data_IF_362901449365
#
_entry.id   IF_362901449365
#
_cell.length_a   1.000
_cell.length_b   1.000
_cell.length_c   1.000
_cell.angle_alpha   90.00
_cell.angle_beta   90.00
_cell.angle_gamma   90.00
#
_symmetry.space_group_name_H-M   'P 1'
#
loop_
_entity.id
_entity.type
_entity.pdbx_description
1 polymer ?
#
# COMPACT_ATOMS: atom_id res chain seq x y z
N UNK A 1 -17.32 19.34 20.37
CA UNK A 1 -15.59 19.58 20.83
C UNK A 1 -14.62 20.38 19.92
N UNK A 2 -14.09 21.23 20.23
CA UNK A 2 -13.06 21.90 19.56
C UNK A 2 -11.77 20.93 19.82
N UNK A 3 -11.36 20.45 19.14
CA UNK A 3 -10.37 19.29 18.73
C UNK A 3 -8.98 20.17 18.64
N UNK A 4 -9.30 21.70 17.87
CA UNK A 4 -7.99 22.28 17.76
C UNK A 4 -8.92 23.72 17.66
N UNK A 5 -8.02 24.60 17.38
CA UNK A 5 -8.11 26.32 17.28
C UNK A 5 -6.79 26.67 16.52
N UNK A 6 -6.90 27.90 15.38
CA UNK A 6 -6.50 28.65 14.88
C UNK A 6 -6.19 29.73 15.81
N UNK A 7 -4.50 29.95 16.31
CA UNK A 7 -4.91 31.78 16.46
C UNK A 7 -3.70 32.49 15.62
N UNK A 8 -4.45 33.63 15.08
CA UNK A 8 -3.30 34.15 14.83
C UNK A 8 -2.68 35.29 16.06
N UNK A 9 -1.75 35.21 14.99
CA UNK A 9 -0.75 36.32 16.24
C UNK A 9 -0.84 37.82 15.22
N UNK A 10 -1.38 39.08 16.06
CA UNK A 10 -0.31 40.11 15.69
C UNK A 10 0.82 40.49 16.11
N UNK A 11 1.79 41.39 16.06
CA UNK A 11 1.92 41.65 14.59
C UNK A 11 2.61 41.15 13.82
N UNK A 12 3.09 39.53 13.86
CA UNK A 12 3.57 38.66 13.03
C UNK A 12 3.15 37.94 11.86
N UNK A 13 2.06 38.10 11.57
CA UNK A 13 1.10 37.42 10.66
C UNK A 13 1.24 35.60 11.04
N UNK A 14 1.78 35.76 11.90
CA UNK A 14 1.70 34.20 12.08
C UNK A 14 0.60 33.71 12.43
N UNK A 15 0.25 31.74 12.22
CA UNK A 15 -0.70 31.54 12.70
C UNK A 15 -0.05 30.08 13.64
N UNK A 16 -0.85 29.84 14.64
CA UNK A 16 -0.41 28.83 15.36
C UNK A 16 -1.62 27.90 15.70
N UNK A 17 -1.83 26.71 15.38
CA UNK A 17 -1.88 25.50 15.63
C UNK A 17 -2.00 25.08 17.09
N UNK A 18 -3.32 25.07 17.95
CA UNK A 18 -3.28 24.86 18.88
C UNK A 18 -4.17 23.42 18.95
N UNK A 19 -3.59 22.49 19.36
CA UNK A 19 -4.56 21.14 19.17
C UNK A 19 -4.84 20.67 21.01
N UNK A 20 -5.95 20.05 21.48
CA UNK A 20 -6.14 19.38 22.57
C UNK A 20 -5.27 17.88 22.68
N UNK A 21 -5.04 17.91 24.14
CA UNK A 21 -4.41 16.58 24.24
C UNK A 21 -4.77 15.12 24.00
N UNK A 22 -5.67 15.18 23.41
CA UNK A 22 -6.86 14.05 22.66
C UNK A 22 -7.05 14.32 21.42
N UNK A 23 -6.44 15.11 20.74
CA UNK A 23 -6.10 15.46 18.89
C UNK A 23 -5.18 14.86 18.24
N UNK A 24 -4.92 14.38 17.65
CA UNK A 24 -3.60 14.20 16.98
C UNK A 24 -3.77 15.30 15.66
N UNK A 25 -2.78 15.72 15.05
CA UNK A 25 -2.45 15.99 13.47
C UNK A 25 -3.01 15.32 12.99
N UNK A 26 -2.72 14.05 12.94
CA UNK A 26 -3.50 13.57 11.95
C UNK A 26 -5.12 13.07 11.66
N UNK A 27 -5.44 12.92 13.02
CA UNK A 27 -7.09 13.15 12.46
C UNK A 27 -7.49 14.35 12.07
N UNK A 28 -6.25 15.75 12.30
CA UNK A 28 -6.85 17.18 11.86
C UNK A 28 -6.87 16.80 9.38
N UNK A 29 -5.74 16.41 9.53
CA UNK A 29 -5.92 15.85 8.22
C UNK A 29 -6.57 14.95 7.67
N UNK A 30 -7.14 14.02 8.35
CA UNK A 30 -7.77 12.80 7.56
C UNK A 30 -9.16 13.73 7.98
N UNK A 31 -9.57 14.74 8.35
CA UNK A 31 -11.05 15.41 8.39
C UNK A 31 -11.37 16.19 7.24
N UNK A 32 -10.17 17.07 7.01
CA UNK A 32 -9.58 17.91 6.09
C UNK A 32 -9.66 17.17 4.41
N UNK A 33 -8.95 16.32 4.57
CA UNK A 33 -9.21 15.22 3.52
C UNK A 33 -10.70 14.61 3.19
N UNK A 34 -11.45 14.54 4.11
CA UNK A 34 -13.00 14.26 3.61
C UNK A 34 -13.81 14.93 3.34
N UNK A 35 -13.54 16.35 4.27
CA UNK A 35 -14.11 17.37 3.67
C UNK A 35 -13.86 17.92 2.40
N UNK A 36 -13.25 17.36 1.36
CA UNK A 36 -12.27 17.88 0.05
C UNK A 36 -13.58 17.64 -0.98
N UNK A 37 -14.31 18.84 -1.84
CA UNK A 37 -14.56 17.67 -2.71
C UNK A 37 -14.30 16.68 -3.66
N UNK A 38 -12.98 16.55 -3.99
CA UNK A 38 -12.41 15.56 -4.81
C UNK A 38 -12.83 14.07 -4.10
N UNK A 39 -12.27 14.27 -2.63
CA UNK A 39 -12.42 12.40 -1.93
C UNK A 39 -13.94 12.64 -1.63
N UNK A 40 -15.14 13.57 -1.17
CA UNK A 40 -16.39 13.17 -1.50
C UNK A 40 -17.01 12.95 -2.77
N UNK A 41 -16.46 13.66 -3.81
CA UNK A 41 -17.14 12.64 -5.39
C UNK A 41 -16.45 11.27 -5.35
N UNK A 42 -15.31 10.97 -4.77
CA UNK A 42 -14.51 9.48 -5.26
C UNK A 42 -15.35 8.63 -4.10
N UNK A 43 -15.32 8.85 -3.16
CA UNK A 43 -16.01 8.07 -2.12
C UNK A 43 -17.45 7.77 -2.49
N UNK A 44 -18.16 9.18 -2.83
CA UNK A 44 -19.75 8.37 -3.66
C UNK A 44 -19.92 7.72 -4.40
N UNK A 45 -18.70 7.59 -5.55
CA UNK A 45 -18.53 7.20 -6.60
C UNK A 45 -17.98 5.45 -6.50
N UNK A 46 -17.23 5.44 -5.14
CA UNK A 46 -16.98 4.06 -4.95
C UNK A 46 -18.12 3.01 -4.84
N UNK A 47 -19.34 3.22 -3.73
CA UNK A 47 -20.68 2.89 -3.87
C UNK A 47 -21.81 2.68 -4.77
N UNK A 48 -21.56 3.54 -5.67
CA UNK A 48 -23.06 3.77 -6.40
C UNK A 48 -22.45 4.87 -7.72
N UNK A 49 -23.46 4.44 -8.87
CA UNK A 49 -23.29 5.14 -9.80
C UNK A 49 -24.64 6.66 -10.27
N UNK A 50 -24.49 7.45 -10.89
CA UNK A 50 -25.31 8.61 -10.88
C UNK A 50 -25.68 9.15 -12.44
N UNK A 51 -26.72 9.12 -12.51
CA UNK A 51 -27.35 9.41 -13.75
C UNK A 51 -27.29 10.69 -14.79
N UNK A 52 -26.62 11.46 -13.67
CA UNK A 52 -25.88 12.77 -14.70
C UNK A 52 -25.25 13.49 -13.58
N UNK A 53 -24.10 14.31 -13.91
CA UNK A 53 -23.64 15.54 -13.16
C UNK A 53 -24.33 16.21 -12.18
N UNK A 54 -25.38 16.40 -12.43
CA UNK A 54 -25.94 17.22 -11.84
C UNK A 54 -26.86 16.54 -10.36
N UNK A 55 -26.95 15.38 -10.35
CA UNK A 55 -27.14 14.72 -9.29
C UNK A 55 -26.08 14.19 -8.65
N UNK A 56 -24.72 14.25 -9.08
CA UNK A 56 -23.53 13.90 -8.50
C UNK A 56 -23.23 15.18 -7.75
N UNK A 57 -23.39 16.25 -8.11
CA UNK A 57 -23.24 17.46 -7.86
C UNK A 57 -23.93 17.75 -6.74
N UNK A 58 -25.35 17.14 -6.44
CA UNK A 58 -26.63 18.28 -5.26
C UNK A 58 -25.72 17.05 -4.57
N UNK A 59 -25.48 15.51 -4.50
CA UNK A 59 -25.10 14.26 -3.64
C UNK A 59 -23.79 15.17 -2.68
N UNK A 60 -22.66 15.64 -3.18
CA UNK A 60 -21.42 15.57 -2.74
C UNK A 60 -22.00 17.55 -2.28
N UNK A 61 -22.94 18.61 -2.35
CA UNK A 61 -23.01 19.25 -1.87
C UNK A 61 -22.22 20.58 -2.52
N UNK A 62 -22.48 19.60 -4.19
CA UNK A 62 -21.08 20.95 -5.24
C UNK A 62 -21.85 21.64 -5.82
N UNK A 63 -21.37 23.26 -6.15
CA UNK A 63 -21.81 23.58 -7.95
C UNK A 63 -21.87 22.70 -9.13
N UNK A 64 -22.97 22.90 -10.41
CA UNK A 64 -22.68 22.08 -11.48
C UNK A 64 -21.29 22.51 -12.20
N UNK A 65 -20.64 23.99 -11.78
CA UNK A 65 -19.55 24.22 -12.25
C UNK A 65 -18.31 23.68 -11.56
N UNK A 66 -18.48 23.32 -10.19
CA UNK A 66 -17.43 23.22 -9.13
C UNK A 66 -17.36 21.27 -9.81
N UNK A 67 -18.19 20.83 -9.58
CA UNK A 67 -18.00 19.08 -9.72
C UNK A 67 -17.51 18.98 -11.41
N UNK A 68 -17.66 20.01 -12.27
CA UNK A 68 -17.29 19.36 -13.93
C UNK A 68 -15.59 20.06 -13.62
N UNK A 69 -15.08 21.13 -12.79
CA UNK A 69 -13.42 20.71 -12.49
C UNK A 69 -12.91 19.82 -12.21
N UNK A 70 -13.54 19.64 -10.72
CA UNK A 70 -13.12 18.76 -10.20
C UNK A 70 -12.75 17.37 -10.52
N UNK A 71 -13.90 16.87 -11.26
CA UNK A 71 -13.98 15.53 -12.04
C UNK A 71 -12.83 16.06 -12.89
N UNK A 72 -12.67 16.75 -13.71
CA UNK A 72 -11.51 17.22 -14.72
C UNK A 72 -10.03 16.85 -13.88
N UNK A 73 -10.06 17.30 -13.18
CA UNK A 73 -8.72 17.43 -11.99
C UNK A 73 -8.65 15.93 -12.00
N UNK A 74 -9.67 15.53 -11.11
CA UNK A 74 -9.31 13.79 -11.13
C UNK A 74 -8.88 12.78 -12.17
N UNK A 75 -10.09 13.21 -13.06
CA UNK A 75 -9.18 12.28 -14.16
C UNK A 75 -7.65 12.43 -14.71
N UNK A 76 -7.53 13.93 -14.63
CA UNK A 76 -5.60 13.65 -15.12
C UNK A 76 -4.63 13.22 -13.99
N UNK A 77 -5.17 12.85 -12.52
CA UNK A 77 -4.75 11.36 -11.55
C UNK A 77 -4.95 10.18 -11.94
N UNK A 78 -6.29 10.02 -12.30
CA UNK A 78 -6.62 8.59 -12.28
C UNK A 78 -6.16 7.89 -13.63
N UNK A 79 -6.06 8.58 -14.68
CA UNK A 79 -5.34 7.96 -16.30
C UNK A 79 -4.09 7.87 -15.82
N UNK A 80 -2.80 8.16 -15.24
CA UNK A 80 -2.05 7.20 -14.73
C UNK A 80 -2.13 5.64 -14.30
N UNK A 81 -3.29 5.84 -13.31
CA UNK A 81 -3.23 3.98 -12.86
C UNK A 81 -4.78 3.39 -13.86
N UNK A 82 -4.94 4.35 -14.96
CA UNK A 82 -5.55 3.70 -15.53
C UNK A 82 -7.38 3.59 -15.14
N UNK A 83 -7.51 4.68 -14.71
CA UNK A 83 -8.95 4.95 -14.14
C UNK A 83 -9.76 6.46 -14.73
N UNK A 84 -10.57 6.45 -14.60
CA UNK A 84 -11.47 7.23 -15.04
C UNK A 84 -12.74 7.79 -14.18
N UNK A 85 -13.18 9.05 -14.40
CA UNK A 85 -14.69 9.31 -13.76
C UNK A 85 -15.35 9.24 -15.02
N UNK A 86 -16.23 8.34 -16.08
CA UNK A 86 -17.33 8.97 -16.84
C UNK A 86 -17.89 9.58 -16.46
N UNK A 87 -18.59 10.53 -17.59
CA UNK A 87 -19.75 10.90 -17.61
C UNK A 87 -20.81 10.81 -18.73
N UNK A 88 -20.69 10.02 -19.44
CA UNK A 88 -21.48 9.58 -20.72
C UNK A 88 -22.79 9.39 -20.04
N UNK A 89 -23.09 8.02 -19.90
CA UNK A 89 -24.42 7.53 -19.93
C UNK A 89 -24.89 7.86 -18.41
N UNK A 90 -24.16 6.99 -17.91
CA UNK A 90 -23.97 7.97 -16.49
C UNK A 90 -22.62 8.15 -15.69
N UNK A 91 -22.46 8.67 -14.56
CA UNK A 91 -21.41 9.07 -13.93
C UNK A 91 -21.26 8.00 -12.80
N UNK A 92 -19.61 7.18 -13.02
CA UNK A 92 -19.37 5.91 -12.46
C UNK A 92 -17.71 6.12 -12.69
N UNK A 93 -16.83 5.49 -12.30
CA UNK A 93 -15.59 5.28 -11.86
C UNK A 93 -15.68 4.07 -12.53
N UNK A 94 -14.46 4.01 -14.12
CA UNK A 94 -14.23 3.09 -15.12
C UNK A 94 -12.93 2.74 -14.90
N UNK A 95 -12.67 1.62 -15.16
CA UNK A 95 -11.12 1.33 -15.09
C UNK A 95 -10.98 -0.51 -14.80
N UNK A 96 -9.56 -0.57 -14.40
CA UNK A 96 -9.60 -1.88 -14.01
C UNK A 96 -9.76 -2.15 -12.80
N UNK A 97 -10.94 -3.03 -12.39
CA UNK A 97 -11.10 -3.50 -11.23
C UNK A 97 -9.85 -4.17 -10.35
N UNK A 98 -8.59 -4.30 -10.40
CA UNK A 98 -7.51 -4.67 -9.50
C UNK A 98 -7.09 -3.09 -8.97
N UNK A 99 -6.71 -2.36 -9.97
CA UNK A 99 -6.38 -0.87 -9.95
C UNK A 99 -7.17 0.18 -9.19
N UNK A 100 -8.26 0.14 -9.55
CA UNK A 100 -9.46 0.40 -8.52
C UNK A 100 -9.29 -0.22 -7.33
N UNK A 101 -9.35 -1.34 -6.98
CA UNK A 101 -9.10 -1.53 -5.49
C UNK A 101 -7.61 -1.14 -4.98
N UNK A 102 -7.01 -1.14 -5.31
CA UNK A 102 -5.71 -0.76 -4.33
C UNK A 102 -5.87 0.66 -4.43
N UNK A 103 -6.23 1.65 -5.38
CA UNK A 103 -6.52 2.74 -5.35
C UNK A 103 -7.10 3.57 -3.74
N UNK A 104 -8.60 2.68 -4.12
CA UNK A 104 -9.59 3.04 -2.85
C UNK A 104 -8.45 2.96 -2.00
N UNK A 105 -7.92 1.46 -1.34
CA UNK A 105 -7.28 1.06 -0.47
C UNK A 105 -6.55 1.99 0.38
N UNK A 106 -5.41 2.58 -0.84
CA UNK A 106 -4.68 4.06 -0.40
C UNK A 106 -5.22 5.47 0.32
N UNK A 107 -6.41 5.53 -0.66
CA UNK A 107 -7.18 6.71 -0.61
C UNK A 107 -8.15 6.67 0.63
N UNK A 108 -8.32 4.99 0.94
CA UNK A 108 -9.25 5.33 2.11
C UNK A 108 -7.71 5.21 3.34
N UNK A 109 -7.28 4.63 3.29
CA UNK A 109 -5.99 4.37 4.44
C UNK A 109 -5.50 5.93 4.75
N UNK A 110 -5.45 6.99 3.92
CA UNK A 110 -4.91 8.07 4.13
C UNK A 110 -6.53 8.97 4.56
N UNK A 111 -6.96 8.50 4.60
CA UNK A 111 -8.88 9.48 4.68
C UNK A 111 -9.43 9.15 6.48
N UNK A 112 -8.81 7.93 6.80
CA UNK A 112 -9.26 7.28 7.69
C UNK A 112 -8.37 6.39 8.58
N UNK A 113 -7.70 6.64 8.70
CA UNK A 113 -6.24 5.95 9.40
C UNK A 113 -6.12 6.09 10.83
N UNK A 114 -6.45 5.47 11.75
CA UNK A 114 -6.41 6.09 13.26
C UNK A 114 -7.20 6.66 13.88
N UNK A 115 -8.79 6.94 13.02
CA UNK A 115 -9.85 8.25 13.21
C UNK A 115 -11.08 6.61 13.18
N UNK A 116 -11.59 5.89 12.25
CA UNK A 116 -12.82 5.35 11.98
C UNK A 116 -12.28 4.40 10.88
N UNK A 117 -13.35 3.44 11.39
CA UNK A 117 -12.98 1.99 10.31
C UNK A 117 -14.16 2.52 9.14
N UNK A 118 -14.17 2.93 7.68
CA UNK A 118 -14.81 3.15 7.02
C UNK A 118 -15.88 2.53 6.13
N UNK A 119 -15.52 0.84 6.03
CA UNK A 119 -16.12 0.01 5.64
C UNK A 119 -17.84 -0.47 6.46
N UNK A 120 -18.61 0.33 5.96
CA UNK A 120 -20.29 -0.12 6.74
C UNK A 120 -20.56 -1.96 6.80
N UNK A 121 -20.25 -2.04 5.52
CA UNK A 121 -20.57 -3.51 4.95
C UNK A 121 -19.71 -4.59 5.23
N UNK A 122 -18.37 -4.35 5.92
CA UNK A 122 -17.15 -5.35 6.49
C UNK A 122 -16.62 -5.23 7.81
N UNK A 123 -16.86 -5.72 8.56
CA UNK A 123 -16.78 -5.35 10.02
C UNK A 123 -15.39 -5.55 10.11
N UNK A 124 -14.31 -4.74 11.02
CA UNK A 124 -12.87 -4.84 11.25
C UNK A 124 -12.89 -6.29 11.81
N UNK A 125 -13.63 -6.81 12.44
CA UNK A 125 -13.72 -7.95 13.24
C UNK A 125 -13.70 -9.12 12.37
N UNK A 126 -14.32 -8.91 11.54
CA UNK A 126 -14.34 -9.97 10.61
C UNK A 126 -13.24 -10.25 9.58
N UNK A 127 -12.03 -9.54 9.55
CA UNK A 127 -11.24 -9.06 8.60
C UNK A 127 -10.31 -9.39 9.72
N UNK A 128 -10.02 -9.55 11.06
CA UNK A 128 -8.91 -10.04 11.64
C UNK A 128 -9.23 -11.51 12.17
N UNK A 129 -10.46 -11.90 12.05
CA UNK A 129 -10.62 -13.49 11.68
C UNK A 129 -9.90 -13.76 10.51
N UNK A 130 -10.29 -13.62 9.58
CA UNK A 130 -9.97 -13.76 8.00
C UNK A 130 -8.57 -13.96 8.30
N UNK A 131 -7.67 -12.86 8.21
CA UNK A 131 -6.36 -12.72 8.68
C UNK A 131 -5.52 -13.83 9.74
N UNK A 132 -5.92 -14.13 10.89
CA UNK A 132 -5.52 -14.74 11.67
C UNK A 132 -5.77 -16.32 11.37
N UNK A 133 -6.05 -17.18 9.39
CA UNK A 133 -6.21 -17.86 8.89
C UNK A 133 -4.74 -18.01 7.71
N UNK A 134 -4.27 -16.59 7.55
CA UNK A 134 -3.44 -16.85 6.74
C UNK A 134 -1.80 -17.49 6.96
N UNK A 135 -1.27 -17.63 6.11
CA UNK A 135 -0.25 -18.01 5.58
C UNK A 135 0.79 -17.89 6.61
N UNK A 136 1.57 -18.14 8.02
CA UNK A 136 2.43 -17.55 8.98
C UNK A 136 3.92 -17.15 8.11
N UNK A 137 4.15 -17.90 7.25
CA UNK A 137 4.88 -17.30 6.45
C UNK A 137 5.11 -15.64 5.98
N UNK A 138 3.70 -15.16 4.90
CA UNK A 138 3.80 -14.06 4.79
C UNK A 138 3.08 -12.85 5.36
N UNK A 139 2.22 -13.40 6.42
CA UNK A 139 1.85 -12.74 7.58
C UNK A 139 1.74 -12.85 8.81
N UNK A 140 1.79 -12.10 9.63
CA UNK A 140 1.96 -11.96 11.04
C UNK A 140 1.90 -10.39 11.71
N UNK A 141 0.96 -10.50 12.31
CA UNK A 141 0.22 -8.87 13.31
C UNK A 141 1.08 -8.21 14.05
N UNK A 142 2.37 -7.46 13.79
CA UNK A 142 3.35 -7.44 14.90
C UNK A 142 3.40 -5.80 14.55
N UNK A 143 2.51 -5.15 13.52
CA UNK A 143 2.88 -3.88 13.54
C UNK A 143 2.05 -2.84 12.92
N UNK A 144 1.34 -2.54 14.15
CA UNK A 144 -0.04 -1.69 14.12
C UNK A 144 -0.08 -1.35 12.49
N UNK A 145 0.57 -0.32 12.07
CA UNK A 145 0.31 0.71 10.54
C UNK A 145 0.06 -0.38 9.72
N UNK A 146 0.72 -1.75 9.78
CA UNK A 146 0.99 -2.50 8.89
C UNK A 146 0.14 -3.53 8.38
N UNK A 147 -0.39 -3.49 9.82
CA UNK A 147 -2.29 -4.64 10.04
C UNK A 147 -3.19 -3.47 9.54
N UNK A 148 -2.64 -2.50 10.02
CA UNK A 148 -3.95 -1.81 9.29
C UNK A 148 -4.29 -1.30 7.77
N UNK A 149 -3.28 -1.49 7.35
CA UNK A 149 -2.76 -0.84 5.57
C UNK A 149 -3.33 -2.69 4.94
N UNK A 150 -3.30 -3.92 5.80
CA UNK A 150 -3.29 -4.86 5.33
C UNK A 150 -4.91 -4.63 5.57
N UNK A 151 -5.57 -4.84 6.79
CA UNK A 151 -7.17 -4.97 6.90
C UNK A 151 -7.79 -3.58 5.61
N UNK A 152 -7.13 -2.59 5.66
CA UNK A 152 -7.74 -1.73 4.44
C UNK A 152 -7.82 -2.83 3.07
N UNK A 153 -7.35 -3.20 2.61
CA UNK A 153 -7.15 -3.88 1.38
C UNK A 153 -7.75 -4.86 1.59
N UNK A 154 -8.05 -5.92 2.51
CA UNK A 154 -8.93 -6.87 2.65
C UNK A 154 -10.52 -6.58 2.71
N UNK A 155 -10.38 -5.57 3.38
CA UNK A 155 -11.95 -4.76 3.33
C UNK A 155 -12.13 -4.40 2.19
N UNK A 156 -11.63 -3.48 1.32
CA UNK A 156 -11.96 -2.76 0.37
C UNK A 156 -12.13 -4.47 -1.18
N UNK A 157 -11.38 -5.50 -0.96
CA UNK A 157 -11.80 -6.69 -2.11
C UNK A 157 -12.93 -7.13 -1.46
N UNK A 158 -13.56 -6.95 -0.21
CA UNK A 158 -14.13 -7.98 0.40
C UNK A 158 -15.62 -6.87 0.17
N UNK A 159 -15.64 -6.12 -0.26
CA UNK A 159 -16.70 -4.82 -0.12
C UNK A 159 -17.04 -4.43 -2.09
N UNK A 160 -15.94 -4.55 -2.80
CA UNK A 160 -16.37 -4.80 -3.94
C UNK A 160 -16.74 -5.83 -4.62
N UNK A 161 -16.36 -7.22 -4.12
CA UNK A 161 -16.99 -8.32 -4.06
C UNK A 161 -18.38 -8.70 -3.67
N UNK A 162 -18.39 -8.02 -2.70
CA UNK A 162 -20.27 -8.39 -2.37
C UNK A 162 -20.68 -7.10 -3.25
N UNK A 163 -20.01 -6.40 -4.00
CA UNK A 163 -21.33 -5.26 -5.01
C UNK A 163 -20.79 -5.70 -6.02
N UNK A 164 -20.48 -7.11 -6.29
CA UNK A 164 -20.53 -7.48 -7.32
C UNK A 164 -19.46 -6.92 -8.70
N UNK A 165 -18.53 -6.55 -7.64
CA UNK A 165 -17.58 -6.04 -9.05
C UNK A 165 -16.37 -7.13 -8.98
N UNK A 166 -16.08 -7.44 -9.96
CA UNK A 166 -15.06 -8.93 -10.05
C UNK A 166 -13.65 -8.25 -10.88
N UNK A 167 -12.41 -8.96 -10.15
CA UNK A 167 -11.70 -8.72 -10.74
C UNK A 167 -11.39 -9.51 -12.00
N UNK A 168 -10.77 -9.70 -13.46
CA UNK A 168 -11.19 -9.96 -14.92
C UNK A 168 -10.08 -11.10 -14.58
N UNK A 169 -10.47 -12.45 -14.52
CA UNK A 169 -9.65 -13.35 -14.24
C UNK A 169 -9.05 -13.84 -15.23
N UNK A 170 -8.68 -13.27 -16.46
CA UNK A 170 -7.69 -13.13 -17.45
C UNK A 170 -6.75 -12.14 -17.52
N UNK A 171 -6.78 -11.34 -16.43
CA UNK A 171 -6.02 -10.34 -16.09
C UNK A 171 -4.17 -11.04 -15.87
N UNK A 172 -3.38 -10.41 -16.68
CA UNK A 172 -2.10 -10.99 -16.37
C UNK A 172 -1.54 -9.96 -15.30
N UNK A 173 -0.64 -10.80 -14.44
CA UNK A 173 0.70 -10.19 -14.02
C UNK A 173 1.87 -10.22 -13.95
N UNK A 174 2.81 -9.37 -14.11
CA UNK A 174 4.56 -9.26 -14.45
C UNK A 174 5.31 -10.48 -13.49
N UNK A 175 4.55 -11.03 -12.54
CA UNK A 175 4.98 -11.80 -11.58
C UNK A 175 4.02 -12.58 -11.03
N UNK A 176 4.40 -14.40 -10.90
CA UNK A 176 3.79 -15.07 -10.06
C UNK A 176 2.41 -14.75 -9.12
N UNK A 177 1.51 -15.14 -9.00
CA UNK A 177 0.41 -15.16 -7.68
C UNK A 177 1.03 -16.19 -6.75
N UNK A 178 0.86 -15.48 -5.64
CA UNK A 178 1.55 -16.75 -4.18
C UNK A 178 0.92 -17.79 -4.49
N UNK A 179 1.06 -18.74 -4.07
CA UNK A 179 0.67 -20.14 -4.13
C UNK A 179 1.50 -20.52 -2.58
N UNK A 180 0.77 -21.22 -2.15
CA UNK A 180 1.45 -21.74 -0.80
C UNK A 180 2.16 -23.12 -1.27
N UNK A 181 3.53 -23.56 -1.22
CA UNK A 181 4.65 -24.24 -1.51
C UNK A 181 4.55 -25.31 -0.40
N UNK A 182 4.70 -25.27 1.07
CA UNK A 182 4.91 -25.93 1.80
C UNK A 182 3.26 -27.02 2.50
N UNK A 183 3.22 -28.35 3.06
CA UNK A 183 2.19 -28.60 3.51
C UNK A 183 1.12 -27.80 4.58
N UNK A 184 2.40 -27.19 5.35
CA UNK A 184 1.93 -26.29 6.42
C UNK A 184 0.98 -24.77 5.71
N UNK A 185 1.87 -24.24 4.94
CA UNK A 185 1.15 -23.33 4.42
C UNK A 185 -0.39 -22.74 3.33
N UNK A 186 -0.35 -24.93 2.78
CA UNK A 186 -1.29 -25.13 2.00
C UNK A 186 -2.54 -25.37 2.89
N UNK A 187 -2.41 -26.16 4.33
CA UNK A 187 -3.47 -25.72 5.35
C UNK A 187 -3.88 -24.77 5.70
N UNK A 188 -3.17 -23.20 5.92
CA UNK A 188 -3.39 -22.33 6.26
C UNK A 188 -4.17 -21.42 4.77
N UNK A 189 -3.66 -21.35 3.49
CA UNK A 189 -4.22 -21.26 2.58
C UNK A 189 -5.79 -22.12 2.32
N UNK A 190 -6.01 -22.99 2.28
CA UNK A 190 -7.13 -23.68 2.33
C UNK A 190 -8.09 -22.83 3.64
N UNK A 191 -7.63 -22.54 4.91
CA UNK A 191 -8.23 -22.23 5.81
C UNK A 191 -8.67 -20.62 5.18
N UNK A 192 -7.63 -20.13 4.82
CA UNK A 192 -7.71 -18.99 4.15
C UNK A 192 -9.10 -18.69 3.20
N UNK A 193 -8.65 -19.31 2.67
CA UNK A 193 -9.91 -19.48 1.34
C UNK A 193 -11.25 -19.59 1.59
N UNK A 194 -11.29 -20.70 2.73
CA UNK A 194 -13.02 -20.89 3.20
C UNK A 194 -13.25 -20.22 4.03
N UNK A 195 -12.57 -19.21 4.43
CA UNK A 195 -13.33 -17.89 5.39
C UNK A 195 -13.55 -16.96 4.67
N UNK A 196 -12.69 -16.24 3.50
CA UNK A 196 -13.09 -15.92 2.40
C UNK A 196 -14.23 -15.76 1.65
N UNK A 197 -14.46 -17.27 1.75
CA UNK A 197 -15.50 -17.68 0.72
C UNK A 197 -16.98 -17.75 1.56
N UNK A 198 -17.10 -17.86 2.74
CA UNK A 198 -17.90 -17.54 4.11
C UNK A 198 -18.39 -15.84 3.52
N UNK A 199 -17.53 -15.60 3.81
CA UNK A 199 -17.89 -13.51 3.00
C UNK A 199 -18.75 -13.51 1.80
N UNK A 200 -18.52 -14.35 0.95
CA UNK A 200 -18.47 -13.84 -0.49
C UNK A 200 -19.36 -15.39 -1.03
N UNK A 201 -20.70 -15.39 -0.70
CA UNK A 201 -21.12 -16.82 -1.47
C UNK A 201 -21.67 -17.19 -2.41
N UNK A 202 -21.81 -16.10 -3.40
CA UNK A 202 -22.19 -16.27 -4.95
C UNK A 202 -20.61 -16.54 -5.56
N UNK A 203 -19.99 -16.67 -5.33
CA UNK A 203 -18.88 -16.76 -6.27
C UNK A 203 -18.61 -18.50 -6.51
N UNK A 204 -17.71 -18.69 -7.53
CA UNK A 204 -17.90 -20.16 -8.15
C UNK A 204 -16.55 -20.09 -7.16
N UNK A 205 -15.55 -21.26 -7.33
CA UNK A 205 -14.26 -21.69 -6.55
C UNK A 205 -13.48 -21.14 -7.35
N UNK A 206 -13.58 -21.01 -8.71
CA UNK A 206 -12.58 -20.77 -9.53
C UNK A 206 -12.40 -19.26 -9.17
N UNK A 207 -13.06 -18.36 -9.23
CA UNK A 207 -13.02 -17.00 -8.80
C UNK A 207 -12.92 -16.75 -7.42
N UNK A 208 -13.28 -17.01 -6.33
CA UNK A 208 -12.66 -17.64 -5.25
C UNK A 208 -11.20 -17.46 -5.05
N UNK A 209 -10.54 -18.64 -5.41
CA UNK A 209 -9.28 -19.12 -5.60
C UNK A 209 -8.62 -18.08 -6.23
N UNK A 210 -9.03 -17.41 -7.37
CA UNK A 210 -7.74 -16.61 -7.79
C UNK A 210 -8.20 -14.98 -6.57
N UNK A 211 -9.30 -14.59 -6.63
CA UNK A 211 -9.38 -13.36 -5.63
C UNK A 211 -8.49 -13.65 -4.45
N UNK A 212 -8.22 -14.52 -3.56
CA UNK A 212 -7.66 -15.19 -2.70
C UNK A 212 -6.49 -15.08 -2.87
N UNK A 213 -5.68 -15.35 -4.59
CA UNK A 213 -4.73 -15.83 -4.28
C UNK A 213 -3.80 -14.20 -4.70
N UNK A 214 -5.08 -12.83 -5.25
CA UNK A 214 -4.58 -11.73 -5.50
C UNK A 214 -3.86 -11.63 -4.21
N UNK A 215 -5.53 -11.02 -2.89
CA UNK A 215 -5.38 -10.83 -1.73
C UNK A 215 -3.76 -11.59 -1.08
N UNK A 216 -3.60 -12.63 -1.08
CA UNK A 216 -2.42 -13.13 -0.52
C UNK A 216 -1.42 -12.59 -1.00
N UNK A 217 -0.92 -12.31 -2.67
CA UNK A 217 0.17 -11.67 -3.58
C UNK A 217 0.31 -10.27 -2.94
N UNK A 218 -0.72 -9.50 -2.56
CA UNK A 218 -0.62 -8.11 -1.93
C UNK A 218 0.25 -8.41 -0.77
N UNK A 219 -0.69 -9.20 0.22
CA UNK A 219 0.07 -9.30 1.67
C UNK A 219 1.68 -9.61 1.70
N UNK A 220 1.91 -10.48 0.54
CA UNK A 220 3.35 -10.59 0.02
C UNK A 220 4.16 -9.24 -0.37
N UNK A 221 3.20 -8.56 -1.22
CA UNK A 221 4.38 -7.35 -2.05
C UNK A 221 4.17 -6.70 -0.68
N UNK A 222 3.81 -6.08 0.33
CA UNK A 222 3.16 -5.15 1.81
C UNK A 222 3.88 -5.96 2.68
N UNK A 223 4.37 -6.87 2.75
CA UNK A 223 5.48 -8.11 3.81
C UNK A 223 5.31 -7.56 5.00
N UNK A 224 5.79 -7.83 6.27
CA UNK A 224 5.23 -7.43 7.68
C UNK A 224 7.44 -8.13 8.01
N UNK A 225 7.78 -6.86 7.61
CA UNK A 225 9.23 -6.81 7.80
C UNK A 225 9.66 -7.18 9.37
N UNK A 226 8.87 -6.85 10.09
CA UNK A 226 9.43 -7.19 11.69
C UNK A 226 9.76 -8.51 12.60
N UNK A 227 8.62 -9.16 11.62
CA UNK A 227 8.30 -10.21 11.92
C UNK A 227 8.84 -12.19 11.44
N UNK A 228 9.12 -11.72 10.40
CA UNK A 228 9.49 -13.32 9.72
C UNK A 228 10.91 -13.55 9.73
N UNK A 229 10.76 -14.90 10.22
CA UNK A 229 12.30 -15.05 11.01
C UNK A 229 12.89 -16.12 9.85
N UNK A 230 11.88 -16.24 8.57
CA UNK A 230 12.60 -17.32 7.60
C UNK A 230 11.76 -16.56 6.21
N UNK A 231 12.66 -16.64 5.05
CA UNK A 231 11.89 -16.26 3.58
C UNK A 231 10.77 -16.99 3.55
N UNK A 232 9.49 -16.59 3.16
CA UNK A 232 8.75 -17.59 2.46
C UNK A 232 8.94 -17.89 1.52
N UNK A 233 8.66 -19.92 1.50
CA UNK A 233 9.04 -20.62 0.72
C UNK A 233 8.43 -20.35 -0.81
N UNK A 234 7.62 -19.90 -0.56
CA UNK A 234 6.91 -19.17 -2.84
C UNK A 234 8.13 -18.48 -3.06
N UNK A 235 9.01 -17.85 -2.55
CA UNK A 235 9.76 -16.94 -3.39
C UNK A 235 10.91 -18.06 -4.20
N UNK A 236 11.19 -19.25 -3.22
CA UNK A 236 12.38 -20.46 -3.92
C UNK A 236 12.11 -20.96 -4.91
N UNK A 237 10.29 -21.37 -4.38
CA UNK A 237 9.89 -22.92 -4.98
C UNK A 237 9.02 -22.47 -5.84
N UNK A 238 8.52 -21.31 -6.47
CA UNK A 238 7.79 -20.55 -7.32
C UNK A 238 8.09 -21.00 -8.59
N UNK A 239 8.09 -22.15 -9.82
CA UNK A 239 8.54 -21.78 -11.23
C UNK A 239 8.31 -20.59 -12.10
N UNK A 240 7.64 -19.91 -12.04
CA UNK A 240 7.78 -18.32 -12.89
C UNK A 240 8.77 -17.44 -11.78
N UNK A 241 8.85 -17.15 -10.93
CA UNK A 241 9.89 -16.76 -9.86
C UNK A 241 10.99 -17.52 -10.21
N UNK A 242 11.56 -18.43 -10.18
CA UNK A 242 12.87 -19.09 -10.58
C UNK A 242 13.62 -18.87 -12.13
N UNK A 243 11.94 -18.88 -12.92
CA UNK A 243 12.52 -18.46 -14.52
C UNK A 243 13.14 -17.16 -14.71
N UNK A 244 12.23 -16.37 -13.55
CA UNK A 244 12.47 -14.59 -13.53
C UNK A 244 14.19 -14.38 -13.16
N UNK A 245 14.44 -15.47 -12.31
CA UNK A 245 15.73 -15.30 -11.65
C UNK A 245 15.56 -14.03 -10.34
N UNK A 246 14.39 -14.14 -9.97
CA UNK A 246 13.59 -13.28 -8.92
C UNK A 246 14.32 -13.47 -7.79
N UNK A 247 15.19 -14.52 -7.18
CA UNK A 247 16.06 -14.64 -5.67
C UNK A 247 17.36 -14.54 -6.72
N UNK A 248 18.35 -14.15 -7.48
CA UNK A 248 19.35 -13.60 -7.88
C UNK A 248 19.51 -12.99 -7.73
N UNK A 249 18.58 -12.03 -8.59
CA UNK A 249 18.45 -10.76 -8.26
C UNK A 249 18.26 -9.50 -6.88
N UNK A 250 17.55 -10.62 -5.98
CA UNK A 250 17.29 -10.26 -4.31
C UNK A 250 19.08 -10.63 -3.77
N UNK A 251 19.29 -11.75 -3.96
CA UNK A 251 20.82 -11.80 -3.42
C UNK A 251 21.68 -10.99 -4.10
N UNK A 252 21.71 -10.63 -5.35
CA UNK A 252 22.88 -10.14 -5.47
C UNK A 252 22.87 -8.68 -5.18
N UNK A 253 21.68 -7.90 -5.12
CA UNK A 253 20.92 -6.64 -4.23
C UNK A 253 21.86 -6.41 -2.62
N UNK A 254 21.33 -7.85 -2.30
CA UNK A 254 21.68 -7.56 -0.76
C UNK A 254 23.12 -7.88 -0.39
N UNK A 255 23.93 -8.71 -1.35
CA UNK A 255 25.18 -9.25 -1.11
C UNK A 255 26.14 -7.92 -1.70
N UNK A 256 25.83 -7.06 -2.68
CA UNK A 256 26.00 -5.85 -2.74
C UNK A 256 26.15 -4.84 -2.29
N UNK A 257 25.02 -4.70 -1.32
CA UNK A 257 25.13 -3.95 -0.26
C UNK A 257 26.13 -4.36 1.29
N UNK A 258 25.72 -5.15 1.35
CA UNK A 258 26.54 -5.98 2.53
C UNK A 258 28.00 -6.05 2.07
N UNK A 259 28.93 -6.06 1.15
CA UNK A 259 29.93 -5.80 0.71
C UNK A 259 30.13 -4.15 0.88
N UNK A 260 29.54 -3.67 1.02
CA UNK A 260 29.69 -2.03 0.59
C UNK A 260 29.48 -1.26 2.34
N UNK A 261 29.50 -2.21 3.47
CA UNK A 261 29.35 -1.84 4.52
C UNK A 261 30.45 -1.78 5.59
N UNK A 262 30.65 -0.65 6.00
CA UNK A 262 31.80 -0.99 7.32
C UNK A 262 32.02 -1.99 8.28
N UNK A 263 31.09 -2.72 8.71
CA UNK A 263 30.10 -3.89 9.29
C UNK A 263 29.47 -4.74 8.97
N UNK A 264 29.65 -5.73 8.34
CA UNK A 264 28.81 -6.81 7.85
C UNK A 264 27.58 -6.93 8.41
N UNK A 265 26.74 -7.16 8.02
CA UNK A 265 25.11 -7.58 8.35
C UNK A 265 25.51 -9.37 9.00
N UNK A 266 24.77 -10.00 10.35
CA UNK A 266 24.92 -10.90 10.92
C UNK A 266 24.10 -11.82 9.86
N UNK A 267 24.36 -13.06 9.70
CA UNK A 267 23.76 -14.11 8.90
C UNK A 267 21.70 -13.74 8.94
N UNK A 268 21.17 -13.58 9.92
CA UNK A 268 19.75 -13.34 10.34
C UNK A 268 19.15 -12.13 9.71
N UNK A 269 20.40 -10.62 9.93
CA UNK A 269 19.98 -9.47 9.34
C UNK A 269 19.87 -9.77 7.73
N UNK A 270 20.77 -10.51 7.26
CA UNK A 270 21.22 -10.53 5.87
C UNK A 270 19.85 -11.21 4.98
N UNK A 271 18.72 -12.26 6.25
CA UNK A 271 17.46 -12.99 5.66
C UNK A 271 16.87 -12.09 5.97
N UNK A 272 16.56 -10.84 6.40
CA UNK A 272 15.99 -10.14 7.00
C UNK A 272 16.01 -9.24 6.09
N UNK A 273 16.87 -8.44 5.44
CA UNK A 273 17.61 -7.27 4.17
C UNK A 273 16.80 -8.28 3.00
N UNK A 274 17.40 -9.59 2.62
CA UNK A 274 17.00 -10.47 1.54
C UNK A 274 15.31 -10.40 1.47
N UNK A 275 14.55 -11.01 2.46
CA UNK A 275 13.50 -10.74 2.73
C UNK A 275 12.55 -9.27 1.70
N UNK A 276 13.47 -8.50 3.00
CA UNK A 276 12.71 -7.01 2.65
C UNK A 276 12.83 -6.35 0.89
N UNK A 277 14.18 -6.48 0.50
CA UNK A 277 14.10 -7.04 -0.96
C UNK A 277 13.62 -7.48 -1.69
N UNK A 278 13.03 -8.97 -1.47
CA UNK A 278 12.10 -9.57 -2.68
C UNK A 278 10.69 -9.50 -2.37
N UNK A 279 10.40 -8.53 -1.30
CA UNK A 279 8.82 -8.23 -0.92
C UNK A 279 8.71 -6.60 -1.68
N UNK A 280 9.79 -5.97 -1.55
CA UNK A 280 9.57 -4.53 -2.30
C UNK A 280 9.77 -5.07 -4.16
N UNK A 281 10.77 -6.06 -4.52
CA UNK A 281 10.86 -6.29 -5.65
C UNK A 281 9.22 -6.47 -6.16
N UNK A 282 8.97 -7.71 -5.43
CA UNK A 282 7.59 -8.38 -5.90
C UNK A 282 6.73 -7.55 -5.87
N UNK A 283 6.50 -6.52 -5.01
CA UNK A 283 5.20 -5.53 -5.09
C UNK A 283 5.56 -4.19 -6.33
N UNK A 284 6.59 -3.86 -6.78
CA UNK A 284 6.92 -3.15 -8.45
C UNK A 284 6.42 -4.06 -9.42
N UNK A 285 6.45 -5.95 -9.07
CA UNK A 285 5.65 -6.62 -10.31
C UNK A 285 4.76 -6.38 -10.44
N UNK A 286 4.09 -6.60 -9.07
CA UNK A 286 2.52 -7.07 -8.71
C UNK A 286 1.76 -5.53 -9.27
N UNK A 287 2.12 -4.34 -8.50
CA UNK A 287 1.33 -3.30 -8.21
C UNK A 287 1.71 -2.49 -9.57
N UNK A 288 3.01 -2.89 -10.79
CA UNK A 288 3.22 -1.64 -11.43
C UNK A 288 3.03 -0.60 -10.88
N UNK A 289 2.86 0.53 -11.91
CA UNK A 289 2.25 2.20 -11.67
C UNK A 289 1.69 2.48 -10.61
N UNK A 290 0.88 1.39 -9.99
CA UNK A 290 -0.57 2.01 -9.06
C UNK A 290 0.29 2.54 -7.77
N UNK A 291 1.31 2.06 -7.90
CA UNK A 291 1.81 2.84 -6.08
C UNK A 291 2.19 3.94 -6.49
N UNK A 292 2.12 4.42 -7.43
CA UNK A 292 2.69 6.41 -7.89
C UNK A 292 1.55 6.73 -7.05
N UNK A 293 1.97 7.75 -6.71
CA UNK A 293 1.73 9.18 -5.43
C UNK A 293 0.37 9.85 -5.84
N UNK A 294 -0.45 9.76 -4.89
CA UNK A 294 -1.72 10.56 -4.60
C UNK A 294 -1.23 11.94 -4.81
N UNK A 295 -0.39 12.42 -6.14
CA UNK A 295 0.14 14.08 -5.41
C UNK A 295 -1.08 15.35 -5.71
N UNK A 296 -2.44 14.85 -6.23
CA UNK A 296 -2.97 15.77 -6.28
C UNK A 296 -4.41 15.75 -5.66
N UNK A 297 -4.74 13.99 -4.96
CA UNK A 297 -5.87 13.99 -4.78
C UNK A 297 -6.27 14.11 -2.82
N UNK A 298 -4.81 14.39 -2.51
CA UNK A 298 -4.97 14.84 -0.93
C UNK A 298 -3.69 15.95 -1.17
N UNK A 299 -4.02 16.83 -1.00
CA UNK A 299 -3.52 18.52 -0.52
C UNK A 299 -2.31 18.02 0.69
N UNK A 300 -1.09 18.41 0.04
CA UNK A 300 0.30 18.49 1.39
C UNK A 300 0.73 16.78 1.56
N UNK A 301 0.00 16.00 1.04
CA UNK A 301 0.68 14.45 1.12
C UNK A 301 2.08 14.90 0.42
N UNK A 302 2.28 15.19 -1.06
CA UNK A 302 3.83 15.41 -1.45
C UNK A 302 4.67 15.63 -0.34
N UNK A 303 4.20 17.03 0.28
CA UNK A 303 5.20 17.72 1.08
C UNK A 303 5.65 16.79 2.49
N UNK A 304 4.33 16.44 2.96
CA UNK A 304 4.73 15.43 4.40
C UNK A 304 5.73 14.38 3.96
N UNK A 305 5.44 13.45 2.60
CA UNK A 305 6.66 12.48 2.19
C UNK A 305 7.83 12.97 1.71
N UNK A 306 7.76 14.42 1.02
CA UNK A 306 9.10 15.18 1.06
C UNK A 306 10.08 15.48 2.50
N UNK A 307 9.45 15.84 3.49
CA UNK A 307 9.71 16.18 4.10
C UNK A 307 10.81 14.82 5.33
N UNK A 308 9.91 14.02 5.43
CA UNK A 308 10.33 12.15 5.79
C UNK A 308 11.36 12.03 5.05
N UNK A 309 11.40 11.89 3.65
CA UNK A 309 12.78 11.76 2.99
C UNK A 309 14.13 12.49 3.12
N UNK A 310 14.01 13.65 3.63
CA UNK A 310 14.86 15.23 3.95
C UNK A 310 15.26 14.54 5.36
N UNK A 311 14.65 13.96 6.36
CA UNK A 311 15.30 13.52 7.61
C UNK A 311 15.76 12.33 7.58
N UNK A 312 15.60 11.31 6.86
CA UNK A 312 16.33 10.24 6.58
C UNK A 312 17.63 10.31 5.50
N UNK A 313 18.56 11.26 5.80
CA UNK A 313 19.60 11.01 5.01
C UNK A 313 21.03 9.78 5.56
N UNK A 314 20.84 8.95 4.28
CA UNK A 314 21.71 7.93 4.56
C UNK A 314 23.08 8.45 3.13
N UNK A 315 23.20 9.38 3.17
CA UNK A 315 23.65 9.91 1.90
C UNK A 315 25.14 8.60 1.09
N UNK A 316 25.42 8.11 1.84
CA UNK A 316 26.49 7.21 1.75
C UNK A 316 26.06 6.12 0.80
N UNK A 317 24.97 5.36 0.81
CA UNK A 317 24.27 4.38 -0.07
C UNK A 317 24.09 4.88 -0.92
N UNK A 318 22.96 6.23 -0.79
CA UNK A 318 22.23 6.60 -2.66
C UNK A 318 23.24 6.28 -3.86
N UNK A 319 24.46 6.49 -3.82
CA UNK A 319 24.95 6.43 -5.14
C UNK A 319 25.31 4.49 -5.24
N UNK A 320 25.36 4.10 -4.06
CA UNK A 320 25.31 2.31 -4.27
C UNK A 320 24.09 1.86 -4.92
N UNK A 321 23.00 2.34 -4.07
CA UNK A 321 21.31 1.66 -5.13
C UNK A 321 21.41 2.16 -6.14
N UNK A 322 21.30 3.31 -6.47
CA UNK A 322 21.72 4.18 -7.64
C UNK A 322 22.47 3.22 -8.21
N UNK A 323 23.70 2.95 -8.56
CA UNK A 323 24.06 2.14 -9.23
C UNK A 323 23.64 0.48 -9.41
N UNK A 324 23.35 -0.03 -8.16
CA UNK A 324 22.53 -0.89 -8.47
C UNK A 324 20.93 -1.38 -9.61
N UNK A 325 20.25 0.02 -9.40
CA UNK A 325 19.24 -0.50 -10.11
C UNK A 325 19.83 0.05 -11.40
N UNK A 326 20.79 0.39 -11.98
CA UNK A 326 21.78 0.26 -13.06
C UNK A 326 21.91 -0.94 -13.57
N UNK A 327 21.83 -1.59 -13.07
CA UNK A 327 22.40 -3.01 -13.69
C UNK A 327 21.81 -3.44 -14.40
N UNK A 328 22.40 -4.36 -15.46
CA UNK A 328 21.59 -5.44 -16.21
C UNK A 328 20.91 -6.24 -15.61
N UNK A 329 20.92 -6.69 -14.59
CA UNK A 329 20.28 -7.62 -13.79
C UNK A 329 19.02 -7.09 -13.24
N UNK A 330 19.06 -5.87 -12.62
CA UNK A 330 18.14 -4.66 -12.30
C UNK A 330 16.87 -4.16 -13.41
N UNK A 331 17.49 -4.52 -14.58
CA UNK A 331 16.91 -4.09 -15.93
C UNK A 331 15.29 -3.90 -15.91
N UNK A 332 15.01 -4.95 -15.11
CA UNK A 332 12.97 -5.05 -15.32
C UNK A 332 12.43 -3.99 -14.21
N UNK A 333 12.84 -3.75 -13.14
CA UNK A 333 12.76 -2.72 -12.12
C UNK A 333 13.77 -1.49 -12.67
N UNK A 334 13.83 -0.87 -13.86
CA UNK A 334 14.41 -0.15 -13.74
C UNK A 334 13.43 1.29 -14.51
N UNK A 335 11.84 1.00 -14.40
CA UNK A 335 10.89 1.71 -14.34
C UNK A 335 10.70 2.39 -13.44
N UNK A 336 11.15 1.84 -12.50
CA UNK A 336 10.48 2.07 -10.89
C UNK A 336 11.78 2.85 -9.92
N UNK A 337 13.17 3.23 -11.09
CA UNK A 337 14.13 3.26 -10.38
C UNK A 337 14.52 4.76 -9.04
N UNK A 338 14.03 5.87 -9.37
CA UNK A 338 13.51 6.63 -8.05
C UNK A 338 13.15 6.39 -6.97
N UNK A 339 11.77 5.14 -7.01
CA UNK A 339 11.17 4.65 -6.16
C UNK A 339 11.76 3.45 -5.07
N UNK A 340 12.22 3.04 -5.86
CA UNK A 340 13.01 1.41 -5.82
C UNK A 340 13.96 1.98 -4.91
N UNK A 341 14.58 2.87 -5.37
CA UNK A 341 15.87 3.44 -4.41
C UNK A 341 15.78 3.92 -3.21
N UNK A 342 14.52 5.25 -2.92
CA UNK A 342 13.99 5.42 -2.06
C UNK A 342 13.57 4.34 -1.35
N UNK A 343 12.38 3.38 -1.46
CA UNK A 343 12.11 2.40 -0.80
C UNK A 343 13.27 1.40 0.18
N UNK A 344 14.95 0.93 -1.05
CA UNK A 344 15.73 0.29 -0.20
C UNK A 344 16.65 1.35 1.18
N UNK A 345 16.64 2.73 0.43
CA UNK A 345 17.49 3.46 1.78
C UNK A 345 16.71 3.21 2.59
N UNK A 346 15.24 3.67 2.96
CA UNK A 346 14.25 3.48 4.31
C UNK A 346 14.34 2.20 4.72
N UNK A 347 14.48 1.27 4.02
CA UNK A 347 15.33 0.01 4.90
C UNK A 347 16.63 -0.16 5.43
N UNK A 348 17.62 0.24 4.92
CA UNK A 348 18.96 0.09 5.06
C UNK A 348 18.87 1.46 6.56
N UNK A 349 18.36 2.47 6.15
CA UNK A 349 18.29 3.76 7.20
C UNK A 349 17.48 3.12 8.93
N UNK A 350 16.73 2.30 8.49
CA UNK A 350 15.92 1.79 9.57
C UNK A 350 17.07 0.33 10.39
N UNK A 351 17.29 -0.31 9.46
CA UNK A 351 18.66 -0.62 10.07
C UNK A 351 19.92 -0.28 11.01
N UNK A 352 20.52 0.68 10.45
CA UNK A 352 21.80 1.55 10.73
C UNK A 352 21.31 1.96 12.49
N UNK A 353 19.90 2.29 12.46
CA UNK A 353 19.32 2.78 13.69
C UNK A 353 20.13 2.08 14.87
N UNK A 354 19.11 0.50 14.14
CA UNK A 354 19.37 -0.80 15.02
C UNK A 354 20.79 -0.62 15.44
N UNK A 355 21.55 -0.70 14.44
CA UNK A 355 23.09 -1.79 14.67
C UNK A 355 23.60 -0.16 15.61
N UNK A 356 23.28 1.00 15.52
CA UNK A 356 23.82 1.93 16.67
C UNK A 356 23.25 1.46 17.94
N UNK A 357 22.59 1.46 18.40
CA UNK A 357 21.75 0.74 19.72
C UNK A 357 22.11 -0.29 20.23
N UNK A 358 22.84 -1.11 19.71
CA UNK A 358 23.36 -2.34 20.31
C UNK A 358 25.13 -2.64 20.63
N UNK A 359 25.90 -1.29 20.01
CA UNK A 359 26.96 -1.38 20.29
C UNK A 359 26.98 -0.85 22.18
N UNK A 360 27.76 -1.54 22.81
CA UNK A 360 27.94 -1.23 24.42
C UNK A 360 28.65 0.25 24.31
N UNK A 361 27.73 1.10 24.99
CA UNK A 361 29.09 2.22 24.88
C UNK A 361 30.62 1.55 26.21
N UNK A 362 31.41 1.14 25.46
CA UNK A 362 32.70 0.97 26.47
C UNK A 362 33.07 2.69 27.19
N UNK A 363 32.21 2.99 28.58
CA UNK A 363 32.55 3.77 29.42
C UNK A 363 34.20 4.01 29.41
N UNK A 364 34.98 4.45 29.27
CA UNK A 364 36.34 4.21 29.96
C UNK A 364 36.29 5.62 30.74
#
# INVERSE_FOLDING_TARGET
YKAFSIVHSAPNLSYTLKISDNCSIQLIINAYIRESPKFQILETLLLASFPNLQVLANEVHVSYSGIKKEIKELNEELRERNLSISTGSQVEITGDEFSLRIFYTFLFLVAYSGDRWPFSFVQYDEITDILESCPKEIYRANSIDKAMMIHYYVGMHLLRDRMNCQIDTTRQFKVALYKACTEESKKSESAFIKKVAKQLPNRNYKEMTYTTQIILSTIVAFGSYSSIEKMPSFFYMDEQLEEMGFMKLVDYASEQVNDNLSIPFSEKEMELLRYCFASINYRYFLLDNLINKFNNIVPGYTDLDRNIRKIHKVNHLEPLISQLVNLKEMRLLKPFEERLTSDYLIILDKRIDFSIHTLPIKVT
#
